data_IF_759573493533
#
_entry.id   IF_759573493533
#
_cell.length_a   1.000
_cell.length_b   1.000
_cell.length_c   1.000
_cell.angle_alpha   90.00
_cell.angle_beta   90.00
_cell.angle_gamma   90.00
#
_symmetry.space_group_name_H-M   'P 1'
#
loop_
_entity.id
_entity.type
_entity.pdbx_description
1 polymer ?
#
# COMPACT_ATOMS: atom_id res chain seq x y z
N UNK A 1 29.09 6.74 20.17
CA UNK A 1 28.19 6.53 19.84
C UNK A 1 28.70 4.79 18.78
N UNK A 2 28.31 3.88 18.64
CA UNK A 2 28.53 2.85 18.07
C UNK A 2 28.41 2.94 16.58
N UNK A 3 29.41 2.34 15.35
CA UNK A 3 29.05 2.21 14.20
C UNK A 3 28.23 0.99 13.55
N UNK A 4 26.89 1.72 13.05
CA UNK A 4 26.14 0.64 12.22
C UNK A 4 26.07 0.79 11.18
N UNK A 5 26.26 -0.32 10.37
CA UNK A 5 25.90 -0.75 8.84
C UNK A 5 24.82 -1.28 8.98
N UNK A 6 24.12 -0.77 8.12
CA UNK A 6 22.24 -0.97 7.61
C UNK A 6 22.46 -1.24 5.97
N UNK A 7 22.49 -2.92 5.83
CA UNK A 7 22.03 -3.28 4.58
C UNK A 7 20.58 -3.28 4.32
N UNK A 8 19.99 -3.38 3.06
CA UNK A 8 18.50 -2.92 2.64
C UNK A 8 18.86 -3.99 1.02
N UNK A 9 17.58 -4.05 1.73
CA UNK A 9 17.07 -5.00 0.70
C UNK A 9 15.39 -4.96 -0.08
N UNK A 10 15.04 -3.90 -1.35
CA UNK A 10 13.74 -3.61 -1.87
C UNK A 10 13.45 -4.63 -3.07
N UNK A 11 12.00 -5.60 -2.59
CA UNK A 11 11.23 -5.83 -3.67
C UNK A 11 9.58 -5.73 -3.23
N UNK A 12 8.68 -6.18 -4.16
CA UNK A 12 7.47 -6.53 -3.77
C UNK A 12 7.12 -6.94 -2.91
N UNK A 13 6.62 -6.72 -1.32
CA UNK A 13 6.09 -7.23 -0.36
C UNK A 13 6.16 -8.56 0.59
N UNK A 14 5.16 -8.76 -0.24
CA UNK A 14 5.03 -10.41 -0.24
C UNK A 14 5.93 -11.31 -1.28
N UNK A 15 6.76 -11.20 -1.76
CA UNK A 15 8.00 -11.77 -2.36
C UNK A 15 9.44 -11.56 -1.24
N UNK A 16 9.25 -10.30 -0.73
CA UNK A 16 10.46 -10.19 0.71
C UNK A 16 10.26 -11.23 1.88
N UNK A 17 9.03 -11.43 2.16
CA UNK A 17 8.34 -11.56 3.03
C UNK A 17 8.67 -13.41 3.05
N UNK A 18 8.58 -13.98 1.57
CA UNK A 18 8.60 -15.36 1.52
C UNK A 18 10.37 -15.52 1.12
N UNK A 19 10.96 -14.74 1.26
CA UNK A 19 12.53 -14.91 0.90
C UNK A 19 12.94 -14.51 2.44
N UNK A 20 12.27 -14.23 3.07
CA UNK A 20 12.73 -14.11 4.76
C UNK A 20 12.40 -15.46 5.37
N UNK A 21 10.96 -15.66 5.23
CA UNK A 21 10.53 -17.38 5.29
C UNK A 21 11.30 -18.36 4.78
N UNK A 22 12.07 -18.38 4.01
CA UNK A 22 13.02 -19.22 2.71
C UNK A 22 14.39 -18.62 3.10
N UNK A 23 14.66 -18.14 4.16
CA UNK A 23 16.35 -17.95 4.50
C UNK A 23 16.82 -16.87 4.73
N UNK A 24 16.10 -15.80 4.27
CA UNK A 24 17.29 -14.45 4.30
C UNK A 24 17.05 -14.26 5.92
N UNK A 25 18.36 -13.75 6.16
CA UNK A 25 18.53 -13.31 7.63
C UNK A 25 18.34 -11.71 7.85
N UNK A 26 16.89 -11.79 7.77
CA UNK A 26 16.62 -9.73 8.01
C UNK A 26 16.62 -9.83 9.18
N UNK A 27 17.33 -9.06 9.91
CA UNK A 27 16.97 -8.52 11.05
C UNK A 27 15.57 -7.90 12.14
N UNK A 28 15.28 -6.85 10.92
CA UNK A 28 13.73 -6.20 10.93
C UNK A 28 13.46 -6.67 9.21
N UNK A 29 11.93 -6.02 9.65
CA UNK A 29 11.17 -6.07 8.18
C UNK A 29 10.01 -4.85 8.26
N UNK A 30 10.29 -4.41 7.34
CA UNK A 30 9.41 -3.26 6.91
C UNK A 30 8.56 -2.87 6.02
N UNK A 31 7.45 -3.39 6.17
CA UNK A 31 6.55 -4.50 5.00
C UNK A 31 5.40 -2.95 4.35
N UNK A 32 4.60 -3.26 3.34
CA UNK A 32 3.52 -2.74 2.81
C UNK A 32 1.93 -2.91 3.22
N UNK A 33 1.69 -4.08 4.33
CA UNK A 33 1.10 -4.28 4.45
C UNK A 33 0.24 -5.21 5.65
N UNK A 34 -0.04 -5.49 6.41
CA UNK A 34 -0.11 -6.43 7.76
C UNK A 34 -0.23 -8.14 7.39
N UNK A 35 -1.10 -8.36 6.31
CA UNK A 35 -0.51 -9.85 6.14
C UNK A 35 0.10 -10.51 5.45
N UNK A 36 1.87 -9.59 5.09
CA UNK A 36 3.21 -10.32 5.04
C UNK A 36 3.90 -10.34 6.03
N UNK A 37 3.33 -9.22 7.14
CA UNK A 37 3.97 -9.63 8.62
C UNK A 37 3.30 -10.58 9.27
N UNK A 38 2.05 -10.87 9.33
CA UNK A 38 0.74 -12.01 9.68
C UNK A 38 1.83 -13.15 9.21
N UNK A 39 2.10 -13.30 7.78
CA UNK A 39 2.77 -14.79 7.37
C UNK A 39 3.88 -14.93 7.81
N UNK A 40 4.99 -14.11 8.13
CA UNK A 40 6.02 -14.53 9.05
C UNK A 40 5.56 -14.55 10.69
N UNK A 41 4.60 -14.44 11.27
CA UNK A 41 4.04 -14.42 12.71
C UNK A 41 3.94 -15.76 12.58
N UNK A 42 2.71 -16.63 11.24
CA UNK A 42 2.62 -17.90 11.17
C UNK A 42 3.28 -19.05 11.24
N UNK A 43 4.58 -18.53 10.82
CA UNK A 43 5.54 -19.46 10.15
C UNK A 43 6.71 -19.06 11.83
N UNK A 44 6.56 -18.52 12.50
CA UNK A 44 7.30 -18.48 13.72
C UNK A 44 8.47 -17.38 14.12
N UNK A 45 8.72 -16.43 13.15
CA UNK A 45 10.11 -15.53 12.78
C UNK A 45 9.71 -14.13 13.31
N UNK A 46 8.19 -13.81 13.16
CA UNK A 46 7.74 -12.59 14.01
C UNK A 46 6.46 -13.26 15.08
N UNK A 47 6.74 -12.16 16.40
CA UNK A 47 5.67 -12.38 16.90
C UNK A 47 4.09 -12.55 16.57
N UNK A 48 3.51 -13.21 17.45
CA UNK A 48 1.70 -13.21 16.66
C UNK A 48 1.19 -11.88 17.43
N UNK A 49 2.14 -11.29 18.48
CA UNK A 49 1.56 -10.18 19.07
C UNK A 49 1.76 -8.86 18.23
N UNK A 50 2.88 -8.66 17.10
CA UNK A 50 3.68 -7.61 16.12
C UNK A 50 3.13 -6.88 16.78
N UNK A 51 2.11 -6.61 15.93
CA UNK A 51 1.09 -5.41 15.91
C UNK A 51 1.14 -4.78 17.33
N UNK A 52 0.55 -5.33 18.31
CA UNK A 52 0.73 -4.22 19.67
C UNK A 52 2.34 -4.05 20.60
N UNK A 53 3.70 -4.66 19.85
CA UNK A 53 5.05 -4.36 20.21
C UNK A 53 5.47 -2.42 19.82
N UNK A 54 4.92 -2.05 18.92
CA UNK A 54 4.83 -0.60 18.74
C UNK A 54 3.57 -0.18 18.71
N UNK A 55 3.88 1.08 18.47
CA UNK A 55 2.14 2.39 18.54
C UNK A 55 1.94 1.76 16.80
N UNK A 56 0.59 2.52 17.08
CA UNK A 56 -0.21 2.44 15.77
C UNK A 56 -0.01 1.38 14.76
N UNK A 57 -0.84 -0.05 15.26
CA UNK A 57 -0.86 -1.49 14.67
C UNK A 57 0.58 -1.91 14.47
N UNK A 58 2.00 -1.04 14.83
CA UNK A 58 3.06 -0.79 14.43
C UNK A 58 3.62 -0.56 12.86
N UNK A 59 2.68 0.58 12.86
CA UNK A 59 2.39 1.34 11.59
C UNK A 59 3.24 2.56 11.75
N UNK A 60 4.69 2.87 11.66
CA UNK A 60 5.33 4.43 11.86
C UNK A 60 4.53 5.07 11.28
N UNK A 61 4.16 5.32 10.11
CA UNK A 61 3.76 6.15 8.63
C UNK A 61 2.48 5.35 8.29
N UNK A 62 1.64 6.28 7.64
CA UNK A 62 0.92 5.43 6.46
C UNK A 62 0.90 6.06 5.03
N UNK A 63 -0.02 5.57 4.09
CA UNK A 63 0.03 6.52 2.96
C UNK A 63 -1.83 6.02 2.83
N UNK A 64 -2.24 6.33 1.56
CA UNK A 64 -3.59 6.25 0.77
C UNK A 64 -3.61 5.67 -0.85
N UNK A 65 -4.87 5.23 -0.85
CA UNK A 65 -4.48 4.82 -2.58
C UNK A 65 -4.97 6.12 -3.14
N UNK A 66 -4.39 6.68 -4.52
CA UNK A 66 -4.51 8.02 -5.08
C UNK A 66 -4.68 7.85 -6.38
N UNK A 67 -5.02 8.65 -7.44
CA UNK A 67 -5.13 8.90 -8.99
C UNK A 67 -3.86 9.48 -9.46
N UNK A 68 -2.87 8.66 -10.07
CA UNK A 68 -1.88 9.81 -11.05
C UNK A 68 -2.67 9.77 -12.29
N UNK A 69 -3.05 11.03 -12.59
CA UNK A 69 -3.40 11.36 -13.83
C UNK A 69 -2.73 11.98 -15.18
N UNK A 70 -2.47 11.67 -16.15
CA UNK A 70 -1.84 12.97 -17.14
C UNK A 70 -2.10 13.88 -16.87
N UNK A 71 -1.26 15.04 -17.29
CA UNK A 71 -1.19 16.58 -16.74
C UNK A 71 -2.17 17.56 -17.76
N UNK A 72 -2.89 17.95 -17.11
CA UNK A 72 -4.02 18.55 -17.30
C UNK A 72 -5.58 17.43 -17.30
N UNK A 73 -5.26 16.48 -16.79
CA UNK A 73 -6.08 15.42 -16.46
C UNK A 73 -7.31 15.33 -17.87
N UNK A 74 -7.19 14.96 -18.95
CA UNK A 74 -7.61 15.28 -19.87
C UNK A 74 -8.81 14.14 -20.10
N UNK A 75 -8.95 13.03 -18.90
CA UNK A 75 -10.55 12.29 -18.73
C UNK A 75 -11.43 13.01 -18.03
N UNK A 76 -11.05 14.06 -17.06
CA UNK A 76 -11.44 14.88 -16.27
C UNK A 76 -11.74 13.76 -15.08
N UNK A 77 -11.09 13.15 -14.92
CA UNK A 77 -11.21 11.75 -13.60
C UNK A 77 -11.32 12.37 -12.56
N UNK A 78 -12.14 12.44 -11.47
CA UNK A 78 -12.22 12.95 -9.92
C UNK A 78 -12.43 12.02 -9.23
N UNK A 79 -13.04 11.13 -8.99
CA UNK A 79 -13.19 9.98 -8.11
C UNK A 79 -13.40 8.66 -8.91
N UNK A 80 -13.76 7.35 -8.09
CA UNK A 80 -13.34 5.98 -8.47
C UNK A 80 -14.79 5.90 -9.86
N UNK A 81 -16.33 6.23 -9.84
CA UNK A 81 -16.90 6.17 -11.02
C UNK A 81 -16.25 6.43 -12.07
N UNK A 82 -15.20 7.47 -12.61
CA UNK A 82 -14.95 7.70 -13.44
C UNK A 82 -13.43 6.43 -14.24
N UNK A 83 -13.16 6.01 -13.52
CA UNK A 83 -12.11 4.64 -13.45
C UNK A 83 -13.05 3.50 -14.32
N UNK A 84 -14.58 3.65 -13.98
CA UNK A 84 -15.20 2.62 -14.38
C UNK A 84 -16.15 3.12 -15.68
N UNK A 85 -15.43 3.97 -16.25
CA UNK A 85 -15.98 4.56 -17.72
C UNK A 85 -15.77 3.28 -19.06
N UNK A 86 -16.54 3.43 -19.69
CA UNK A 86 -16.19 2.98 -20.94
C UNK A 86 -14.83 3.53 -21.76
N UNK A 87 -13.52 2.65 -22.43
CA UNK A 87 -12.61 3.70 -22.90
C UNK A 87 -11.51 4.39 -22.00
N UNK A 88 -12.06 4.33 -20.27
CA UNK A 88 -10.77 4.33 -19.61
C UNK A 88 -9.73 3.70 -19.54
N UNK A 89 -8.65 3.60 -19.25
CA UNK A 89 -7.09 2.58 -19.03
C UNK A 89 -6.97 3.24 -17.70
N UNK A 90 -6.86 1.96 -16.90
CA UNK A 90 -6.50 1.74 -15.29
C UNK A 90 -5.08 0.80 -15.57
N UNK A 91 -3.99 1.98 -15.19
CA UNK A 91 -2.65 0.93 -14.42
C UNK A 91 -3.04 0.76 -13.22
N UNK A 92 -3.03 -0.49 -12.79
CA UNK A 92 -2.23 -0.97 -11.41
C UNK A 92 -1.56 -2.39 -11.01
N UNK A 93 -1.15 -2.31 -10.06
CA UNK A 93 -0.18 -3.65 -10.17
C UNK A 93 -1.43 -5.05 -9.73
N UNK A 94 -1.02 -6.38 -10.07
CA UNK A 94 -1.69 -7.29 -10.17
C UNK A 94 -2.45 -7.53 -8.34
N UNK A 95 -3.80 -7.50 -8.36
CA UNK A 95 -4.48 -7.62 -7.07
C UNK A 95 -3.99 -8.93 -6.22
N UNK A 96 -3.62 -9.68 -6.82
CA UNK A 96 -3.54 -11.52 -5.53
C UNK A 96 -2.47 -11.35 -5.70
N UNK A 97 -1.05 -10.78 -6.09
CA UNK A 97 0.27 -10.58 -6.17
C UNK A 97 0.94 -9.84 -5.34
N UNK A 98 0.30 -8.46 -5.14
CA UNK A 98 0.77 -7.35 -4.80
C UNK A 98 0.06 -6.68 -3.88
N UNK A 99 0.55 -5.90 -2.70
CA UNK A 99 0.05 -5.06 -1.84
C UNK A 99 -0.91 -3.95 -2.62
N UNK A 100 0.25 -3.53 -3.08
CA UNK A 100 -0.54 -2.25 -4.38
C UNK A 100 -1.77 -2.72 -4.56
N UNK A 101 -1.89 -4.17 -5.26
CA UNK A 101 -3.12 -3.93 -6.20
C UNK A 101 -4.01 -4.13 -4.72
N UNK A 102 -3.93 -5.41 -3.57
CA UNK A 102 -4.68 -5.46 -2.57
C UNK A 102 -5.44 -4.01 -2.27
N UNK A 103 -4.81 -3.28 -2.19
CA UNK A 103 -4.69 -1.34 -1.73
C UNK A 103 -5.63 -1.02 -2.61
N UNK A 104 -5.63 -0.92 -3.93
CA UNK A 104 -6.39 -0.60 -4.55
C UNK A 104 -7.94 -1.25 -5.10
N UNK A 105 -7.74 -2.70 -4.84
CA UNK A 105 -8.90 -3.56 -5.02
C UNK A 105 -10.07 -2.89 -3.99
N UNK A 106 -9.35 -2.99 -2.47
CA UNK A 106 -10.34 -3.01 -1.66
C UNK A 106 -10.15 -1.47 -1.28
N UNK A 107 -9.72 -0.53 -1.46
CA UNK A 107 -10.46 0.90 -2.00
C UNK A 107 -11.53 0.56 -2.69
N UNK A 108 -11.48 0.28 -3.90
CA UNK A 108 -12.65 0.63 -5.05
C UNK A 108 -14.09 0.06 -4.23
N UNK A 109 -13.55 -1.13 -3.81
CA UNK A 109 -14.71 -2.15 -3.08
C UNK A 109 -14.98 -1.28 -1.91
N UNK A 110 -14.37 -0.86 -0.77
CA UNK A 110 -15.04 -0.13 0.05
C UNK A 110 -15.54 1.47 0.01
N UNK A 111 -14.88 1.71 -1.35
CA UNK A 111 -15.69 3.22 -2.10
C UNK A 111 -17.07 1.97 -2.45
N UNK A 112 -17.46 1.47 -2.94
CA UNK A 112 -18.26 0.26 -3.66
C UNK A 112 -19.43 0.55 -2.82
N UNK A 113 -19.22 -0.31 -1.39
CA UNK A 113 -19.70 -0.44 -0.01
C UNK A 113 -20.25 0.59 0.34
N UNK A 114 -19.86 1.94 0.36
CA UNK A 114 -20.40 3.00 0.72
C UNK A 114 -21.54 4.01 0.15
N UNK A 115 -21.27 3.67 -1.17
CA UNK A 115 -22.56 4.34 -1.96
C UNK A 115 -23.96 3.95 -1.68
N UNK A 116 -24.77 4.82 -2.19
CA UNK A 116 -26.50 4.33 -1.60
C UNK A 116 -26.84 2.80 -2.21
N UNK A 117 -27.38 2.37 -1.31
CA UNK A 117 -27.55 0.81 -2.00
C UNK A 117 -26.67 -0.22 -2.36
N UNK A 118 -25.41 0.59 -1.53
CA UNK A 118 -24.31 -0.32 -1.59
C UNK A 118 -24.45 -1.68 -0.95
N UNK A 119 -24.08 -2.72 -1.31
CA UNK A 119 -23.76 -4.15 -0.88
C UNK A 119 -22.52 -4.92 -1.33
N UNK A 120 -22.35 -6.07 -1.02
CA UNK A 120 -21.48 -7.07 -1.73
C UNK A 120 -21.58 -7.48 -3.04
N UNK A 121 -22.38 -7.53 -3.76
CA UNK A 121 -22.63 -7.96 -4.81
C UNK A 121 -22.42 -6.47 -5.91
N UNK A 122 -22.83 -5.08 -5.58
CA UNK A 122 -22.80 -3.94 -5.97
C UNK A 122 -21.39 -3.68 -6.17
N UNK A 123 -20.85 -4.38 -4.89
CA UNK A 123 -18.85 -3.69 -4.74
C UNK A 123 -18.46 -4.68 -5.60
N UNK A 124 -18.90 -6.08 -5.46
CA UNK A 124 -17.63 -7.13 -6.79
C UNK A 124 -18.19 -6.57 -8.19
N UNK A 125 -19.10 -5.83 -8.23
CA UNK A 125 -19.91 -5.82 -10.03
C UNK A 125 -19.27 -4.77 -10.32
N UNK A 126 -18.69 -3.50 -9.16
CA UNK A 126 -17.81 -2.09 -9.15
C UNK A 126 -16.52 -2.43 -9.62
N UNK A 127 -15.88 -3.55 -8.62
CA UNK A 127 -14.16 -3.81 -9.03
C UNK A 127 -14.44 -4.60 -10.55
N UNK A 128 -15.51 -5.30 -10.85
CA UNK A 128 -14.80 -5.82 -12.09
C UNK A 128 -14.70 -5.22 -13.40
N UNK A 129 -15.64 -3.90 -13.17
CA UNK A 129 -15.24 -3.37 -14.34
C UNK A 129 -14.34 -2.04 -14.32
N UNK A 130 -13.88 -1.73 -12.90
CA UNK A 130 -12.40 -1.46 -12.77
C UNK A 130 -11.46 -2.64 -13.45
N UNK A 131 -11.59 -3.56 -13.19
CA UNK A 131 -10.34 -4.56 -13.81
C UNK A 131 -10.73 -4.55 -14.94
N UNK A 132 -12.05 -4.92 -15.49
CA UNK A 132 -11.86 -5.02 -16.79
C UNK A 132 -11.39 -3.92 -17.54
N UNK A 133 -11.14 -2.61 -17.24
CA UNK A 133 -10.38 -1.17 -17.20
C UNK A 133 -9.17 -1.13 -17.62
N UNK A 134 -8.81 -2.31 -16.96
CA UNK A 134 -7.28 -2.58 -16.93
C UNK A 134 -6.85 -3.18 -18.23
N UNK A 135 -5.61 -2.73 -19.04
CA UNK A 135 -5.59 -3.17 -20.29
C UNK A 135 -4.60 -4.77 -19.79
N UNK A 136 -3.47 -4.46 -18.87
CA UNK A 136 -2.61 -5.37 -18.33
C UNK A 136 -2.46 -5.53 -16.64
N UNK A 137 -2.45 -6.08 -16.26
CA UNK A 137 -1.58 -6.15 -14.13
C UNK A 137 -0.17 -5.78 -14.53
N UNK A 138 0.11 -4.92 -13.81
CA UNK A 138 2.16 -4.72 -13.76
C UNK A 138 2.29 -6.16 -12.31
N UNK A 139 3.90 -6.19 -12.92
CA UNK A 139 4.14 -7.23 -11.70
C UNK A 139 4.89 -6.94 -10.31
N UNK A 140 4.40 -5.39 -10.11
CA UNK A 140 4.40 -4.53 -9.04
C UNK A 140 4.26 -2.79 -8.85
N UNK A 141 4.07 -2.10 -7.94
CA UNK A 141 4.07 -0.90 -8.17
C UNK A 141 4.97 0.25 -8.75
N UNK A 142 6.45 -0.30 -8.58
CA UNK A 142 7.21 0.35 -9.58
C UNK A 142 7.00 -0.42 -10.72
N UNK A 143 6.58 -1.11 -11.21
CA UNK A 143 5.91 -1.55 -13.31
C UNK A 143 4.85 -0.57 -13.52
N UNK A 144 4.04 -0.79 -12.57
CA UNK A 144 2.97 0.12 -13.11
C UNK A 144 3.42 1.56 -13.38
N UNK A 145 4.45 1.87 -12.40
CA UNK A 145 4.78 3.63 -12.59
C UNK A 145 5.40 3.69 -13.98
N UNK A 146 6.38 2.69 -14.02
CA UNK A 146 7.08 2.78 -15.70
C UNK A 146 6.05 2.73 -16.95
N UNK A 147 5.11 1.38 -16.49
CA UNK A 147 4.12 1.27 -17.07
C UNK A 147 3.32 2.55 -18.31
N UNK A 148 3.14 3.44 -16.79
CA UNK A 148 2.00 4.83 -16.97
C UNK A 148 3.22 6.15 -17.57
N UNK A 149 3.83 6.15 -16.50
CA UNK A 149 5.00 7.31 -16.93
C UNK A 149 6.20 7.34 -18.06
N UNK A 150 6.70 6.25 -18.23
CA UNK A 150 7.58 5.58 -19.77
C UNK A 150 7.16 5.39 -20.82
N UNK A 151 6.36 4.22 -20.21
CA UNK A 151 5.74 3.76 -21.60
C UNK A 151 4.28 4.07 -22.10
N UNK A 152 3.75 5.23 -21.50
CA UNK A 152 2.71 5.82 -21.65
C UNK A 152 1.52 5.42 -22.06
N UNK A 153 1.13 4.23 -21.41
CA UNK A 153 -0.06 3.22 -21.47
C UNK A 153 -1.01 3.27 -20.00
N UNK A 154 -1.97 3.51 -20.70
CA UNK A 154 -3.26 3.75 -19.38
C UNK A 154 -3.46 5.53 -19.35
N UNK A 155 -5.28 5.63 -19.14
CA UNK A 155 -5.16 7.35 -18.54
C UNK A 155 -5.00 7.79 -17.22
N UNK A 156 -4.89 6.62 -16.19
CA UNK A 156 -4.56 6.79 -14.94
C UNK A 156 -4.07 5.43 -13.99
N UNK A 157 -3.17 5.88 -13.42
CA UNK A 157 -2.50 4.89 -12.37
C UNK A 157 -3.05 4.91 -11.23
N UNK A 158 -3.46 3.61 -10.90
CA UNK A 158 -3.74 3.65 -9.50
C UNK A 158 -2.72 3.28 -8.32
N UNK A 159 -2.30 4.40 -7.54
CA UNK A 159 -0.99 4.07 -6.65
C UNK A 159 -1.11 4.72 -4.97
N UNK A 160 -0.20 4.07 -4.42
CA UNK A 160 0.08 4.83 -3.27
C UNK A 160 0.51 6.13 -3.11
N UNK A 161 -0.05 6.79 -2.29
CA UNK A 161 0.34 8.34 -2.89
C UNK A 161 1.40 8.63 -2.61
N UNK A 162 2.93 7.90 -2.18
CA UNK A 162 4.31 7.76 -1.71
C UNK A 162 4.69 8.38 -3.10
N UNK A 163 4.34 7.48 -4.27
CA UNK A 163 4.67 7.21 -5.28
C UNK A 163 4.78 8.40 -6.45
N UNK A 164 3.41 9.59 -6.30
CA UNK A 164 3.36 11.06 -6.49
C UNK A 164 5.08 11.30 -6.51
N UNK A 165 5.52 10.80 -4.91
CA UNK A 165 6.89 12.24 -5.06
C UNK A 165 7.89 11.43 -5.83
N UNK A 166 8.13 10.21 -5.74
CA UNK A 166 9.20 9.03 -7.10
C UNK A 166 9.29 9.38 -8.54
N UNK A 167 7.41 9.78 -8.73
CA UNK A 167 7.48 9.82 -9.77
C UNK A 167 7.91 11.17 -10.08
N UNK A 168 7.45 12.50 -9.13
CA UNK A 168 8.27 13.63 -9.51
C UNK A 168 9.86 14.09 -9.46
N UNK A 169 10.48 13.18 -8.56
CA UNK A 169 11.81 13.28 -8.43
C UNK A 169 12.54 12.73 -10.13
N UNK A 170 12.17 11.40 -10.76
CA UNK A 170 12.66 10.97 -11.59
C UNK A 170 12.04 11.25 -12.90
N UNK A 171 10.83 11.58 -13.29
CA UNK A 171 10.38 12.42 -14.24
C UNK A 171 9.88 13.76 -14.35
N UNK A 172 10.01 14.23 -13.09
CA UNK A 172 9.57 15.98 -13.17
C UNK A 172 8.39 16.29 -12.70
N UNK A 173 8.84 17.74 -11.94
CA UNK A 173 7.39 17.98 -11.18
C UNK A 173 6.43 18.58 -12.41
N UNK A 174 5.38 18.33 -12.55
CA UNK A 174 4.32 18.71 -13.91
C UNK A 174 3.79 18.05 -15.03
N UNK A 175 4.94 16.72 -15.42
CA UNK A 175 4.31 16.14 -16.21
C UNK A 175 3.08 14.97 -15.55
N UNK A 176 1.88 15.16 -14.47
CA UNK A 176 1.24 14.11 -13.85
C UNK A 176 0.25 15.22 -12.70
N UNK A 177 -0.74 14.60 -12.49
CA UNK A 177 -1.63 15.58 -11.41
C UNK A 177 -2.27 14.02 -11.06
N UNK A 178 -2.17 14.72 -9.50
CA UNK A 178 -2.67 13.90 -8.43
C UNK A 178 -3.88 13.72 -8.09
N UNK A 179 -5.07 13.26 -8.05
CA UNK A 179 -6.26 13.27 -7.63
C UNK A 179 -6.37 12.48 -6.69
N UNK A 180 -7.20 13.44 -5.61
CA UNK A 180 -7.75 12.79 -4.41
C UNK A 180 -9.01 12.17 -4.61
N UNK A 181 -9.78 11.11 -4.26
CA UNK A 181 -10.47 10.45 -4.50
C UNK A 181 -11.30 10.83 -3.53
N UNK A 182 -12.92 10.89 -3.28
CA UNK A 182 -14.13 11.62 -2.26
C UNK A 182 -13.51 10.43 -1.11
N UNK A 183 -13.22 9.10 -1.29
CA UNK A 183 -12.86 7.92 -0.24
C UNK A 183 -12.18 7.17 -0.80
N UNK A 184 -10.88 6.77 -0.04
CA UNK A 184 -9.79 6.10 0.18
C UNK A 184 -9.70 5.00 1.32
N UNK A 185 -8.90 3.91 0.94
CA UNK A 185 -8.44 2.79 2.11
C UNK A 185 -6.74 4.06 2.67
N UNK A 186 -6.96 3.53 4.22
CA UNK A 186 -5.80 4.02 5.15
C UNK A 186 -5.07 2.68 4.87
N UNK A 187 -3.23 3.16 4.52
CA UNK A 187 -2.41 1.87 4.04
C UNK A 187 -1.75 2.20 5.33
N UNK A 188 -1.20 0.81 6.16
CA UNK A 188 -0.28 1.16 7.10
C UNK A 188 0.82 -0.15 6.30
N UNK A 189 2.22 0.50 6.97
CA UNK A 189 2.96 0.05 6.78
C UNK A 189 3.78 -0.82 7.92
N UNK A 190 2.81 -2.12 8.24
CA UNK A 190 3.94 -1.97 9.99
C UNK A 190 5.29 -3.15 9.49
N UNK A 191 6.08 -2.56 10.72
CA UNK A 191 7.45 -3.15 10.76
C UNK A 191 7.60 -4.30 11.79
N UNK A 192 8.66 -5.47 11.94
CA UNK A 192 8.42 -6.10 12.90
C UNK A 192 10.08 -6.54 13.00
N UNK A 193 10.18 -6.68 14.44
CA UNK A 193 11.34 -7.72 14.43
C UNK A 193 11.38 -9.05 14.25
N UNK A 194 12.85 -9.72 13.26
CA UNK A 194 12.33 -11.26 13.26
C UNK A 194 13.29 -11.90 14.37
N UNK A 195 12.48 -12.60 15.36
CA UNK A 195 12.84 -12.91 16.28
C UNK A 195 14.46 -13.67 16.03
N UNK A 196 14.01 -14.97 15.55
CA UNK A 196 15.20 -16.22 15.34
C UNK A 196 16.70 -15.67 15.29
N UNK A 197 16.63 -14.52 14.52
CA UNK A 197 17.50 -14.20 13.39
C UNK A 197 18.45 -12.64 14.09
N UNK A 198 17.37 -12.03 14.88
CA UNK A 198 18.12 -11.15 15.95
C UNK A 198 18.75 -11.61 17.38
N UNK A 199 17.69 -12.78 17.73
CA UNK A 199 18.56 -13.52 19.11
C UNK A 199 19.98 -14.20 18.62
N UNK A 200 20.00 -15.13 17.12
CA UNK A 200 21.13 -15.42 17.11
C UNK A 200 22.27 -14.46 16.65
N UNK A 201 21.95 -13.32 16.34
CA UNK A 201 23.18 -12.35 15.97
C UNK A 201 23.43 -11.65 16.95
N UNK A 202 22.61 -11.71 18.09
CA UNK A 202 22.95 -10.49 19.55
C UNK A 202 22.57 -8.68 18.89
N UNK A 203 21.35 -8.83 17.82
CA UNK A 203 21.12 -7.65 17.27
C UNK A 203 20.25 -6.54 18.06
N UNK A 204 19.10 -7.52 18.46
CA UNK A 204 17.85 -7.48 19.25
C UNK A 204 17.91 -5.50 20.09
N UNK A 205 18.80 -5.51 20.71
CA UNK A 205 18.39 -4.13 20.96
C UNK A 205 18.68 -2.52 20.11
N UNK A 206 19.70 -3.14 18.77
CA UNK A 206 19.77 -2.06 18.05
C UNK A 206 18.21 -2.64 17.03
N UNK A 207 17.93 -3.33 16.75
CA UNK A 207 16.84 -4.03 15.57
C UNK A 207 16.10 -2.99 16.49
N UNK A 208 15.58 -3.38 17.72
CA UNK A 208 14.57 -2.63 18.32
C UNK A 208 14.55 -0.77 18.50
N UNK A 209 16.18 -0.75 18.76
CA UNK A 209 16.36 0.95 18.87
C UNK A 209 15.87 1.50 17.31
N UNK A 210 16.25 0.90 16.52
CA UNK A 210 16.02 1.25 14.71
C UNK A 210 14.36 1.39 14.67
N UNK A 211 13.78 0.29 14.80
CA UNK A 211 12.41 0.71 14.47
C UNK A 211 11.41 1.91 15.90
N UNK A 212 11.86 1.57 16.83
CA UNK A 212 11.36 2.78 17.73
C UNK A 212 11.71 4.11 17.42
N UNK A 213 12.65 4.25 16.79
CA UNK A 213 13.77 5.94 15.91
C UNK A 213 12.63 5.89 14.73
N UNK A 214 11.88 5.51 14.19
CA UNK A 214 10.98 5.53 12.99
C UNK A 214 9.57 6.84 13.83
N UNK A 215 9.66 6.41 15.22
CA UNK A 215 8.69 7.29 15.73
C UNK A 215 8.79 8.55 16.12
N UNK A 216 10.25 8.85 16.13
CA UNK A 216 11.31 9.99 16.38
C UNK A 216 10.77 11.19 15.72
N UNK A 217 10.38 12.45 16.13
CA UNK A 217 10.79 13.43 15.31
C UNK A 217 11.43 13.42 14.00
N UNK A 218 12.33 13.15 14.34
CA UNK A 218 13.78 12.73 13.07
C UNK A 218 12.86 12.24 12.00
N UNK A 219 12.67 11.05 12.60
CA UNK A 219 11.98 9.47 11.80
C UNK A 219 10.30 9.68 11.21
N UNK A 220 9.80 10.98 11.78
CA UNK A 220 8.87 11.34 11.25
C UNK A 220 8.77 12.63 10.10
N UNK A 221 9.51 13.66 10.17
CA UNK A 221 10.13 14.03 9.56
C UNK A 221 10.51 13.53 8.11
N UNK A 222 11.71 12.77 8.10
CA UNK A 222 12.05 12.04 7.19
C UNK A 222 10.83 11.28 6.19
N UNK A 223 9.99 10.65 7.25
CA UNK A 223 8.54 10.13 6.45
C UNK A 223 7.77 11.46 5.83
N UNK A 224 7.62 12.11 6.47
CA UNK A 224 7.27 13.06 5.32
C UNK A 224 7.70 13.66 4.23
N UNK A 225 8.65 14.17 4.68
CA UNK A 225 10.00 14.55 3.30
C UNK A 225 9.81 13.32 2.08
N UNK A 226 9.58 12.02 2.37
CA UNK A 226 9.47 11.00 1.32
C UNK A 226 8.51 10.26 1.34
N UNK A 227 7.17 11.48 1.32
CA UNK A 227 5.69 11.19 1.16
C UNK A 227 4.91 10.23 1.93
N UNK A 228 5.13 10.32 3.06
CA UNK A 228 4.65 8.89 3.79
C UNK A 228 3.58 10.05 4.71
N UNK A 229 2.34 9.59 4.68
CA UNK A 229 2.06 10.75 5.83
C UNK A 229 2.31 10.30 7.83
N UNK A 230 2.87 11.06 8.03
CA UNK A 230 3.35 10.82 9.28
C UNK A 230 2.41 10.78 10.45
N UNK A 231 2.63 9.94 10.93
CA UNK A 231 1.34 9.85 12.51
C UNK A 231 1.99 11.09 13.63
N UNK A 232 3.00 11.77 13.17
CA UNK A 232 2.91 13.29 13.90
C UNK A 232 1.86 14.02 14.16
N UNK A 233 1.21 14.60 14.79
CA UNK A 233 0.05 15.71 14.23
C UNK A 233 0.82 16.91 13.90
N UNK A 234 1.68 17.16 14.78
CA UNK A 234 2.76 17.96 13.85
C UNK A 234 3.28 18.46 12.97
N UNK A 235 3.56 16.92 12.50
CA UNK A 235 4.36 17.03 11.38
C UNK A 235 3.51 16.75 10.07
N UNK A 236 2.04 16.43 10.74
CA UNK A 236 1.02 16.13 9.51
C UNK A 236 0.36 17.90 9.17
N UNK A 237 1.02 18.81 10.65
CA UNK A 237 0.24 20.14 10.02
C UNK A 237 1.53 20.51 9.41
N UNK A 238 2.57 20.40 9.40
CA UNK A 238 4.07 21.26 8.73
C UNK A 238 3.64 20.70 7.37
N UNK A 239 3.32 19.64 6.96
CA UNK A 239 3.20 19.01 5.55
C UNK A 239 1.50 18.69 5.39
N UNK A 240 1.18 19.79 5.38
CA UNK A 240 -0.58 19.74 5.00
C UNK A 240 -0.22 20.26 3.65
N UNK A 241 0.19 21.35 3.05
CA UNK A 241 -0.02 21.05 1.47
C UNK A 241 0.37 20.20 0.48
N UNK A 242 1.16 19.00 1.41
CA UNK A 242 1.71 17.99 0.54
C UNK A 242 0.29 16.50 0.49
N UNK A 243 0.24 16.99 2.13
CA UNK A 243 -0.90 16.07 2.35
C UNK A 243 -2.39 16.49 2.63
N UNK A 244 -2.98 16.63 1.17
CA UNK A 244 -4.49 16.92 1.57
C UNK A 244 -5.52 16.25 2.23
N UNK A 245 -6.10 17.01 2.81
CA UNK A 245 -7.29 15.92 3.99
C UNK A 245 -8.22 15.05 3.04
N UNK A 246 -8.53 13.67 2.93
CA UNK A 246 -8.68 12.90 2.30
C UNK A 246 -8.94 11.99 3.74
N UNK A 247 -10.74 11.62 2.90
CA UNK A 247 -11.78 10.71 4.04
C UNK A 247 -11.13 8.91 3.68
N UNK A 248 -10.54 8.30 4.64
CA UNK A 248 -10.17 7.45 4.70
C UNK A 248 -10.81 5.86 5.39
N UNK A 249 -10.77 4.93 5.14
CA UNK A 249 -11.21 3.59 5.90
C UNK A 249 -10.45 3.06 6.28
N UNK A 250 -10.26 1.89 7.78
CA UNK A 250 -9.60 0.98 7.50
C UNK A 250 -9.43 -0.60 7.00
N UNK A 251 -8.89 -1.40 6.89
CA UNK A 251 -9.49 -2.79 6.74
C UNK A 251 -10.00 -3.26 7.69
N UNK A 252 -10.06 -3.11 8.88
CA UNK A 252 -10.57 -3.50 10.20
C UNK A 252 -12.07 -3.23 10.27
N UNK A 253 -12.32 -1.40 9.96
CA UNK A 253 -13.32 -0.95 9.49
C UNK A 253 -14.15 -1.74 8.82
N UNK A 254 -14.04 -2.12 7.78
CA UNK A 254 -14.44 -2.62 6.41
C UNK A 254 -15.14 -3.80 5.99
N UNK A 255 -13.76 -4.63 6.63
CA UNK A 255 -13.79 -6.01 5.84
C UNK A 255 -13.46 -6.96 7.18
N UNK A 256 -13.49 -6.27 8.84
CA UNK A 256 -13.19 -7.15 9.44
C UNK A 256 -11.90 -7.53 9.84
N UNK A 257 -11.01 -7.08 9.32
CA UNK A 257 -9.69 -7.59 9.08
C UNK A 257 -8.74 -8.19 8.12
N UNK A 258 -7.52 -8.11 8.46
CA UNK A 258 -6.58 -8.64 7.16
C UNK A 258 -6.93 -10.36 7.37
N UNK A 259 -6.90 -10.94 8.11
CA UNK A 259 -7.53 -12.28 8.27
C UNK A 259 -9.05 -12.28 7.78
N UNK A 260 -9.49 -11.64 7.61
CA UNK A 260 -11.21 -12.20 6.65
C UNK A 260 -11.14 -11.68 5.59
N UNK A 261 -10.39 -10.09 6.00
CA UNK A 261 -10.13 -9.95 4.10
C UNK A 261 -9.30 -10.60 2.92
N UNK A 262 -8.11 -11.22 3.35
CA UNK A 262 -7.85 -12.10 2.51
C UNK A 262 -7.82 -13.74 2.48
N UNK A 263 -8.89 -14.27 2.96
CA UNK A 263 -9.61 -15.43 2.62
C UNK A 263 -10.28 -14.59 1.63
N UNK A 264 -11.67 -13.58 2.32
CA UNK A 264 -12.58 -13.91 1.58
C UNK A 264 -12.32 -13.14 -0.25
N UNK A 265 -11.59 -12.14 -0.50
CA UNK A 265 -11.18 -11.56 -1.27
C UNK A 265 -9.96 -12.29 -2.61
N UNK A 266 -8.86 -12.71 -1.92
CA UNK A 266 -7.67 -13.20 -2.23
C UNK A 266 -7.10 -14.83 -2.27
N UNK A 267 -7.43 -15.12 -1.66
CA UNK A 267 -7.27 -16.89 -1.69
C UNK A 267 -8.07 -17.42 -2.81
N UNK A 268 -7.43 -18.81 -3.42
CA UNK A 268 -8.15 -19.89 -4.73
C UNK A 268 -9.28 -19.60 -4.46
N UNK A 269 -10.42 -19.24 -5.22
CA UNK A 269 -11.96 -19.54 -5.38
C UNK A 269 -12.28 -18.09 -4.54
N UNK A 270 -11.47 -16.95 -4.34
CA UNK A 270 -11.97 -15.79 -3.78
C UNK A 270 -12.79 -14.66 -4.47
N UNK A 271 -13.52 -13.79 -4.35
CA UNK A 271 -14.07 -12.69 -5.23
C UNK A 271 -12.82 -11.99 -6.45
N UNK A 272 -11.85 -12.18 -5.84
CA UNK A 272 -11.20 -11.64 -7.18
C UNK A 272 -11.10 -13.12 -8.25
N UNK A 273 -11.25 -13.87 -7.76
CA UNK A 273 -10.72 -15.34 -9.06
C UNK A 273 -12.52 -15.05 -9.76
N UNK A 274 -13.24 -14.99 -9.05
CA UNK A 274 -14.62 -15.09 -9.81
C UNK A 274 -14.86 -13.65 -10.25
N UNK A 275 -13.87 -12.66 -10.19
CA UNK A 275 -13.85 -11.46 -11.71
C UNK A 275 -13.17 -11.71 -12.76
N UNK A 276 -12.11 -12.37 -12.38
CA UNK A 276 -10.81 -12.49 -13.08
C UNK A 276 -11.19 -13.44 -14.12
N UNK A 277 -12.17 -14.31 -13.93
CA UNK A 277 -12.82 -15.43 -14.62
C UNK A 277 -13.48 -14.68 -15.80
N UNK A 278 -14.26 -13.86 -15.26
CA UNK A 278 -15.29 -13.39 -16.03
C UNK A 278 -15.02 -12.19 -17.22
N UNK A 279 -13.31 -12.03 -16.90
CA UNK A 279 -13.09 -10.93 -18.21
C UNK A 279 -12.81 -12.01 -19.08
#
# INVERSE_FOLDING_TARGET
GESVELKQSHAGSSKQVRAVADGLEADVVTMNQASDVDFLADKGLVSKDYARRFPNNASPYTSTMVFIVRKGNPRAIRDWPDLVKPGVQVILPHPKNTGNGRYTYLAAWGFALGQPAGNERTAQDFVARLLQNAPLFAAGGRDATTTFMQRKIGDVLVSFESEAELIAREFGKGEFTVVYPSLSILTEFPVAIVNPVVDRKGTRKLAQAYLEYLWSPAGQENAAQNYLRPRSPEMLKKYAEQFPPIRTFTVDEVFGGWSKAFPAHFKDGGSFDQIYQKK
#
